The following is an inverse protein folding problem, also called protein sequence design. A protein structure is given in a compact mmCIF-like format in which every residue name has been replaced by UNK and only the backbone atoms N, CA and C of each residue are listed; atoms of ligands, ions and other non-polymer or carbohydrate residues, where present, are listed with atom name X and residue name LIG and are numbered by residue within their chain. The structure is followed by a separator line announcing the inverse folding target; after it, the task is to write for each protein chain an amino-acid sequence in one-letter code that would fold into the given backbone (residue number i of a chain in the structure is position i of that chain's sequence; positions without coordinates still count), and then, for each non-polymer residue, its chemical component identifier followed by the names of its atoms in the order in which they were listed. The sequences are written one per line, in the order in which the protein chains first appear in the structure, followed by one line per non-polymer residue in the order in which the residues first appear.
data_IF_008970423306
#
_entry.id   IF_008970423306
#
_cell.length_a   1.000
_cell.length_b   1.000
_cell.length_c   1.000
_cell.angle_alpha   90.00
_cell.angle_beta   90.00
_cell.angle_gamma   90.00
#
_symmetry.space_group_name_H-M   'P 1'
#
loop_
_entity.id
_entity.type
_entity.pdbx_description
1 polymer ?
#
# COMPACT_ATOMS: atom_id res chain seq x y z
N UNK A 1 0.27 -19.75 -1.43
CA UNK A 1 1.60 -19.40 -2.55
C UNK A 1 2.21 -18.24 -1.78
N UNK A 2 1.60 -16.69 -1.73
CA UNK A 2 2.76 -15.58 -1.08
C UNK A 2 3.17 -16.27 0.02
N UNK A 3 2.49 -16.37 1.52
CA UNK A 3 3.31 -16.82 2.52
C UNK A 3 4.21 -17.63 2.61
N UNK A 4 4.07 -18.08 1.64
CA UNK A 4 5.63 -18.94 1.18
C UNK A 4 6.92 -18.52 0.56
N UNK A 5 6.26 -17.77 0.05
CA UNK A 5 7.42 -16.47 -0.76
C UNK A 5 7.86 -15.73 0.32
N UNK A 6 6.81 -15.30 1.19
CA UNK A 6 7.35 -14.12 1.84
C UNK A 6 7.84 -14.87 3.61
N UNK A 7 7.70 -16.02 4.07
CA UNK A 7 8.54 -16.49 4.45
C UNK A 7 9.63 -17.08 4.50
N UNK A 8 10.14 -17.72 3.38
CA UNK A 8 11.24 -18.66 2.75
C UNK A 8 12.62 -17.18 2.19
N UNK A 9 11.68 -16.21 2.02
CA UNK A 9 12.39 -14.94 0.59
C UNK A 9 12.48 -13.18 1.78
N UNK A 10 13.54 -12.65 2.03
CA UNK A 10 13.40 -11.48 2.88
C UNK A 10 13.16 -10.80 1.59
N UNK A 11 12.11 -10.03 1.72
CA UNK A 11 12.00 -8.76 0.29
C UNK A 11 13.19 -7.66 0.87
N UNK A 12 13.94 -7.47 -0.45
CA UNK A 12 15.15 -6.26 0.05
C UNK A 12 14.08 -5.11 0.60
N UNK A 13 14.89 -3.79 1.04
CA UNK A 13 14.18 -2.34 1.49
C UNK A 13 14.00 -1.73 0.29
N UNK A 14 14.57 -1.51 -0.66
CA UNK A 14 14.25 -0.97 -2.00
C UNK A 14 13.54 -1.32 -3.01
N UNK A 15 12.32 -0.77 -2.89
CA UNK A 15 11.51 -0.27 -3.80
C UNK A 15 11.56 -1.01 -5.00
N UNK A 16 12.17 -1.01 -6.37
CA UNK A 16 12.78 -0.97 -7.45
C UNK A 16 13.09 -2.92 -7.20
N UNK A 17 13.82 -3.46 -5.93
CA UNK A 17 13.88 -4.73 -5.96
C UNK A 17 12.73 -5.67 -5.22
N UNK A 18 11.93 -5.49 -4.33
CA UNK A 18 11.07 -5.58 -4.13
C UNK A 18 9.76 -6.03 -5.34
N UNK A 19 9.60 -4.94 -6.06
CA UNK A 19 8.96 -4.63 -7.56
C UNK A 19 8.86 -6.21 -8.30
N UNK A 20 10.15 -6.73 -8.39
CA UNK A 20 11.36 -7.41 -9.13
C UNK A 20 10.79 -8.81 -8.84
N UNK A 21 10.99 -9.15 -7.55
CA UNK A 21 10.41 -10.23 -6.40
C UNK A 21 9.05 -10.46 -6.82
N UNK A 22 8.00 -9.26 -6.83
CA UNK A 22 6.61 -10.00 -6.83
C UNK A 22 6.24 -10.15 -7.99
N UNK A 23 6.78 -9.43 -8.94
CA UNK A 23 6.54 -9.21 -10.82
C UNK A 23 7.22 -11.39 -10.85
N UNK A 24 8.51 -11.25 -10.49
CA UNK A 24 8.99 -12.82 -10.58
C UNK A 24 8.41 -13.80 -9.51
N UNK A 25 7.33 -13.79 -8.84
CA UNK A 25 6.02 -14.09 -8.05
C UNK A 25 5.18 -14.49 -9.04
N UNK A 26 4.29 -13.02 -9.26
CA UNK A 26 3.49 -12.89 -10.13
C UNK A 26 3.29 -14.29 -11.77
N UNK A 27 4.35 -13.87 -12.05
CA UNK A 27 5.31 -14.52 -13.19
C UNK A 27 5.13 -16.47 -12.90
N UNK A 28 5.90 -16.83 -11.79
CA UNK A 28 5.77 -18.06 -11.64
C UNK A 28 4.83 -18.60 -10.74
N UNK A 29 3.62 -17.78 -10.30
CA UNK A 29 2.71 -18.10 -10.15
C UNK A 29 1.29 -18.91 -11.06
N UNK A 30 1.49 -18.00 -11.95
CA UNK A 30 0.58 -17.90 -13.18
C UNK A 30 1.23 -19.19 -13.74
N UNK A 31 2.55 -19.63 -14.65
CA UNK A 31 2.99 -20.93 -14.58
C UNK A 31 2.72 -22.37 -13.95
N UNK A 32 2.58 -21.66 -12.52
CA UNK A 32 2.37 -23.16 -11.56
C UNK A 32 0.97 -23.15 -11.36
N UNK A 33 -0.15 -22.22 -11.82
CA UNK A 33 -1.53 -22.59 -11.58
C UNK A 33 -2.31 -22.94 -13.52
N UNK A 34 -1.66 -23.36 -14.21
CA UNK A 34 -1.90 -23.64 -15.42
C UNK A 34 -3.87 -24.23 -15.34
N UNK A 35 -4.39 -23.91 -16.89
CA UNK A 35 -6.13 -24.53 -16.67
C UNK A 35 -5.83 -25.87 -16.38
N UNK A 36 -4.69 -26.79 -16.44
CA UNK A 36 -5.45 -28.06 -16.17
C UNK A 36 -4.89 -28.50 -14.92
N UNK A 37 -4.26 -27.62 -14.14
CA UNK A 37 -4.23 -28.01 -12.20
C UNK A 37 -5.70 -27.80 -11.83
N UNK A 38 -5.38 -28.18 -10.13
CA UNK A 38 -6.18 -28.38 -9.96
C UNK A 38 -7.26 -27.38 -9.41
N UNK A 39 -6.46 -26.12 -9.06
CA UNK A 39 -6.52 -25.08 -8.60
C UNK A 39 -6.40 -23.75 -9.40
N UNK A 40 -6.78 -23.57 -11.04
CA UNK A 40 -6.11 -23.00 -12.23
C UNK A 40 -6.27 -21.37 -11.55
N UNK A 41 -5.39 -20.72 -11.90
CA UNK A 41 -5.26 -19.33 -11.98
C UNK A 41 -5.58 -19.10 -13.71
N UNK A 42 -6.77 -18.64 -14.48
CA UNK A 42 -7.03 -18.29 -15.69
C UNK A 42 -7.17 -17.05 -15.70
N UNK A 43 -7.08 -16.20 -14.78
CA UNK A 43 -6.84 -14.37 -14.85
C UNK A 43 -5.18 -13.93 -15.34
N UNK A 44 -4.85 -12.71 -15.52
CA UNK A 44 -3.56 -12.09 -16.30
C UNK A 44 -2.49 -11.98 -15.07
N UNK A 45 -1.13 -11.98 -15.37
CA UNK A 45 -0.22 -12.14 -14.53
C UNK A 45 0.10 -11.01 -13.86
N UNK A 46 -0.47 -9.82 -14.55
CA UNK A 46 -0.67 -8.00 -13.89
C UNK A 46 -1.70 -8.30 -13.00
N UNK A 47 -2.92 -9.50 -12.98
CA UNK A 47 -3.91 -9.41 -11.68
C UNK A 47 -3.56 -10.36 -10.48
N UNK A 48 -2.15 -11.01 -10.73
CA UNK A 48 -1.94 -11.94 -9.69
C UNK A 48 -0.83 -10.91 -9.08
N UNK A 49 -0.39 -9.99 -9.65
CA UNK A 49 1.15 -9.06 -9.19
C UNK A 49 -0.01 -8.03 -8.34
N UNK A 50 -0.99 -7.36 -8.86
CA UNK A 50 -1.56 -6.44 -7.81
C UNK A 50 -1.85 -6.74 -7.07
N UNK A 51 -2.89 -7.83 -7.05
CA UNK A 51 -3.52 -8.86 -6.24
C UNK A 51 -2.37 -9.22 -4.84
N UNK A 52 -1.39 -9.45 -5.31
CA UNK A 52 -0.46 -9.85 -4.41
C UNK A 52 -0.26 -8.67 -3.59
N UNK A 53 0.62 -7.54 -4.20
CA UNK A 53 0.27 -6.05 -3.21
C UNK A 53 -0.86 -5.88 -2.55
N UNK A 54 -1.96 -5.93 -2.90
CA UNK A 54 -3.51 -5.56 -2.27
C UNK A 54 -3.30 -6.73 -1.01
N UNK A 55 -2.76 -7.59 -1.03
CA UNK A 55 -2.80 -8.82 -0.02
C UNK A 55 -2.28 -8.15 0.97
N UNK A 56 -0.71 -7.77 0.47
CA UNK A 56 0.20 -6.99 1.81
C UNK A 56 -0.59 -6.03 2.26
N UNK A 57 -1.05 -5.12 1.64
CA UNK A 57 -1.57 -3.82 2.10
C UNK A 57 -2.64 -4.27 3.22
N UNK A 58 -3.39 -5.46 2.47
CA UNK A 58 -4.40 -5.68 3.38
C UNK A 58 -4.13 -6.35 4.69
N UNK A 59 -3.00 -7.36 5.04
CA UNK A 59 -2.15 -7.65 6.34
C UNK A 59 -1.95 -6.62 7.28
N UNK A 60 -0.96 -5.86 6.78
CA UNK A 60 -1.23 -4.48 7.55
C UNK A 60 -2.13 -3.99 8.29
N UNK A 61 -2.97 -3.84 7.13
CA UNK A 61 -4.40 -3.03 7.45
C UNK A 61 -5.26 -4.09 8.71
N UNK A 62 -5.04 -5.21 9.05
CA UNK A 62 -5.53 -6.22 9.28
C UNK A 62 -4.66 -6.80 11.10
N UNK A 63 -3.48 -6.88 11.10
CA UNK A 63 -3.20 -7.14 11.72
C UNK A 63 -1.78 -6.35 12.91
N UNK A 64 -1.87 -4.68 11.69
CA UNK A 64 -1.00 -3.92 12.41
C UNK A 64 -1.77 -3.09 14.16
N UNK A 65 -0.59 -2.76 14.94
CA UNK A 65 -1.32 -2.45 16.18
C UNK A 65 -1.85 -1.08 16.15
N UNK A 66 -0.92 -0.37 15.20
CA UNK A 66 -1.41 0.84 14.88
C UNK A 66 -2.63 1.66 14.41
N UNK A 67 -3.44 0.84 13.62
CA UNK A 67 -4.95 0.77 12.76
C UNK A 67 -6.01 0.44 13.87
N UNK A 68 -6.84 1.23 14.24
CA UNK A 68 -8.00 1.08 14.90
C UNK A 68 -8.85 0.57 14.54
N UNK A 69 -9.68 -0.23 15.21
CA UNK A 69 -10.21 -1.55 14.80
C UNK A 69 -11.40 -1.10 13.58
N UNK A 70 -11.78 0.27 14.19
CA UNK A 70 -12.89 1.13 13.02
C UNK A 70 -12.54 1.22 11.89
N UNK A 71 -11.25 1.69 11.54
CA UNK A 71 -10.64 1.98 10.59
C UNK A 71 -10.22 1.26 9.68
N UNK A 72 -10.53 -0.37 10.18
CA UNK A 72 -9.78 -1.53 9.20
C UNK A 72 -10.72 -1.78 7.67
N UNK A 73 -10.26 -1.86 7.00
CA UNK A 73 -10.60 -2.45 5.68
C UNK A 73 -11.41 -3.22 6.14
N UNK A 74 -12.82 -3.41 5.51
CA UNK A 74 -14.21 -4.00 5.98
C UNK A 74 -13.70 -5.49 4.79
N UNK A 75 -14.33 -6.21 4.73
CA UNK A 75 -14.28 -7.76 3.54
C UNK A 75 -15.10 -6.82 1.88
N UNK A 76 -16.25 -5.85 2.68
CA UNK A 76 -16.71 -5.32 0.88
C UNK A 76 -15.55 -4.40 0.33
N UNK A 77 -15.21 -3.49 1.47
CA UNK A 77 -13.86 -2.89 1.29
C UNK A 77 -12.74 -3.45 0.49
N UNK A 78 -12.20 -4.38 0.57
CA UNK A 78 -11.07 -5.17 0.13
C UNK A 78 -11.82 -5.64 -1.43
N UNK A 79 -13.48 -5.93 -1.68
CA UNK A 79 -13.60 -6.44 -3.05
C UNK A 79 -13.51 -5.00 -4.03
N UNK A 80 -14.18 -4.10 -3.38
CA UNK A 80 -14.19 -2.72 -3.71
C UNK A 80 -13.00 -2.22 -4.24
N UNK A 81 -11.95 -2.59 -3.54
CA UNK A 81 -10.20 -1.98 -3.91
C UNK A 81 -9.80 -2.52 -5.08
N UNK A 82 -10.48 -3.77 -5.24
CA UNK A 82 -9.71 -4.79 -6.43
C UNK A 82 -10.23 -4.89 -7.60
N UNK A 83 -11.63 -4.28 -7.96
CA UNK A 83 -12.38 -3.71 -9.01
C UNK A 83 -11.21 -3.94 -10.02
N UNK A 84 -11.36 -4.68 -11.33
CA UNK A 84 -10.93 -4.26 -12.72
C UNK A 84 -9.25 -4.55 -12.67
N UNK A 85 -9.05 -5.49 -11.99
CA UNK A 85 -8.13 -5.48 -11.63
C UNK A 85 -7.04 -6.48 -12.52
N UNK A 86 -7.70 -7.23 -13.73
CA UNK A 86 -7.72 -8.25 -14.11
C UNK A 86 -7.94 -7.67 -15.79
N UNK A 87 -7.21 -8.40 -16.74
CA UNK A 87 -7.16 -7.69 -18.09
C UNK A 87 -8.48 -7.39 -18.79
N UNK A 88 -8.29 -6.14 -19.19
CA UNK A 88 -8.98 -5.17 -19.98
C UNK A 88 -10.30 -4.81 -18.76
N UNK A 89 -9.59 -4.60 -17.63
CA UNK A 89 -10.77 -3.60 -16.54
C UNK A 89 -11.94 -4.88 -15.71
N UNK A 90 -10.98 -5.89 -15.95
CA UNK A 90 -12.39 -7.05 -15.76
C UNK A 90 -12.37 -7.58 -14.11
N UNK A 91 -13.20 -7.45 -13.61
CA UNK A 91 -13.08 -8.47 -12.22
C UNK A 91 -12.73 -9.35 -11.74
N UNK A 92 -11.82 -10.09 -10.31
CA UNK A 92 -11.87 -11.47 -10.57
C UNK A 92 -13.14 -11.53 -9.71
N UNK A 93 -13.59 -12.84 -9.47
CA UNK A 93 -14.59 -13.66 -8.84
C UNK A 93 -14.80 -12.92 -6.97
N UNK A 94 -15.63 -12.17 -6.72
CA UNK A 94 -15.94 -11.97 -5.81
C UNK A 94 -15.79 -13.15 -4.25
N UNK A 95 -16.09 -14.03 -4.39
CA UNK A 95 -15.97 -15.13 -3.79
C UNK A 95 -14.50 -15.45 -3.68
N UNK A 96 -13.71 -15.62 -4.71
CA UNK A 96 -11.95 -15.74 -4.57
C UNK A 96 -11.02 -14.51 -3.77
N UNK A 97 -11.82 -13.16 -3.51
CA UNK A 97 -11.19 -11.96 -2.42
C UNK A 97 -12.45 -12.05 -1.98
N UNK A 98 -12.95 -12.17 -1.37
CA UNK A 98 -13.66 -12.60 0.60
C UNK A 98 -12.71 -13.90 0.75
N UNK A 99 -12.63 -14.96 0.13
CA UNK A 99 -11.67 -16.21 0.06
C UNK A 99 -10.16 -15.50 0.59
N UNK A 100 -9.95 -14.99 0.05
CA UNK A 100 -8.28 -14.21 0.39
C UNK A 100 -8.64 -12.97 1.89
N UNK A 101 -9.47 -12.13 1.93
CA UNK A 101 -9.45 -11.51 2.78
C UNK A 101 -9.79 -11.86 3.91
N UNK A 102 -11.12 -13.48 3.99
CA UNK A 102 -10.92 -14.17 5.73
C UNK A 102 -9.39 -14.97 5.45
N UNK A 103 -8.96 -15.55 4.85
CA UNK A 103 -7.56 -16.17 4.72
C UNK A 103 -6.43 -15.12 5.25
N UNK A 104 -6.20 -13.95 5.15
CA UNK A 104 -5.62 -12.99 5.73
C UNK A 104 -5.65 -13.00 6.63
N UNK A 105 -7.43 -12.24 7.33
CA UNK A 105 -7.86 -11.92 8.87
C UNK A 105 -7.45 -13.15 9.76
N UNK A 106 -7.53 -14.47 9.57
CA UNK A 106 -7.62 -15.70 10.02
C UNK A 106 -6.12 -15.75 10.42
N UNK A 107 -5.22 -15.36 9.73
CA UNK A 107 -3.72 -15.94 10.01
C UNK A 107 -3.12 -14.76 9.02
N UNK A 108 -2.46 -13.87 9.83
CA UNK A 108 -1.30 -13.33 9.18
C UNK A 108 -0.20 -13.41 8.36
N UNK A 109 0.18 -13.15 7.45
CA UNK A 109 1.24 -12.91 6.54
C UNK A 109 2.54 -12.68 7.30
N UNK A 110 2.99 -13.86 8.24
CA UNK A 110 4.49 -13.18 8.72
C UNK A 110 5.80 -13.35 8.02
N UNK A 111 6.50 -12.81 8.28
CA UNK A 111 7.54 -12.70 7.61
C UNK A 111 8.64 -12.61 8.51
N UNK A 112 9.97 -13.13 8.95
CA UNK A 112 10.64 -13.15 9.80
C UNK A 112 11.04 -12.47 10.88
N UNK A 113 11.07 -12.36 11.89
CA UNK A 113 11.81 -11.40 12.85
C UNK A 113 13.10 -10.66 13.01
N UNK A 114 13.03 -9.10 12.45
CA UNK A 114 14.37 -8.39 12.28
C UNK A 114 14.23 -8.06 10.62
N UNK A 115 13.11 -7.95 10.09
CA UNK A 115 13.01 -7.42 9.01
C UNK A 115 12.66 -6.00 9.08
N UNK A 116 12.80 -5.05 8.51
CA UNK A 116 12.79 -3.63 8.41
C UNK A 116 11.17 -3.44 7.55
N UNK A 117 10.86 -4.18 7.20
CA UNK A 117 9.80 -4.52 6.04
C UNK A 117 8.64 -3.60 6.33
N UNK A 118 7.83 -3.73 7.66
CA UNK A 118 6.76 -2.91 8.27
C UNK A 118 6.71 -1.76 7.67
N UNK A 119 7.89 -0.75 8.48
CA UNK A 119 8.26 0.54 8.19
C UNK A 119 7.89 0.74 6.36
N UNK A 120 9.02 0.46 5.66
CA UNK A 120 9.24 0.50 4.01
C UNK A 120 7.93 0.07 3.02
N UNK A 121 7.19 -0.88 3.47
CA UNK A 121 5.75 -1.81 2.61
C UNK A 121 4.73 -0.09 2.97
N UNK A 122 4.91 -0.28 4.21
CA UNK A 122 3.78 0.49 5.26
C UNK A 122 3.87 2.40 4.15
N UNK A 123 4.97 2.37 4.40
CA UNK A 123 5.32 4.13 3.16
C UNK A 123 5.26 4.28 2.17
N UNK A 124 4.97 2.83 1.27
CA UNK A 124 4.74 2.64 -0.42
C UNK A 124 3.02 2.75 -0.45
N UNK A 125 2.11 2.61 0.44
CA UNK A 125 1.21 2.11 0.29
C UNK A 125 -0.41 2.58 1.47
N UNK A 126 0.21 3.83 1.86
CA UNK A 126 -1.19 4.92 2.59
C UNK A 126 -0.85 5.63 3.30
N UNK A 127 -1.19 6.94 2.77
CA UNK A 127 -1.15 7.98 3.40
C UNK A 127 -1.90 8.04 4.74
N UNK A 128 -1.22 8.12 5.92
CA UNK A 128 -1.72 7.51 7.40
C UNK A 128 -2.58 9.07 7.51
N UNK A 129 -2.60 10.26 6.83
CA UNK A 129 -3.84 11.45 7.11
C UNK A 129 -3.71 12.44 6.11
N UNK A 130 -4.35 12.85 5.51
CA UNK A 130 -4.67 14.20 4.83
C UNK A 130 -5.29 14.97 5.02
N UNK A 131 -5.33 16.41 5.05
CA UNK A 131 -6.46 17.78 5.36
C UNK A 131 -5.71 18.44 5.22
N UNK A 132 -6.61 20.01 4.89
CA UNK A 132 -6.01 20.96 5.10
C UNK A 132 -5.87 21.47 6.39
N UNK A 133 -4.55 22.12 6.42
CA UNK A 133 -3.95 22.56 7.51
C UNK A 133 -3.54 24.33 6.99
N UNK A 134 -3.37 25.51 8.18
CA UNK A 134 -2.63 26.40 8.17
C UNK A 134 -1.34 26.54 8.72
N UNK A 135 -0.22 26.90 7.98
CA UNK A 135 1.29 27.10 8.10
C UNK A 135 1.51 28.47 8.58
N UNK A 136 2.04 28.79 9.08
CA UNK A 136 2.78 30.16 9.46
C UNK A 136 4.24 29.43 8.64
N UNK A 137 4.62 30.47 7.40
CA UNK A 137 6.30 30.94 6.95
C UNK A 137 6.79 32.10 8.16
N UNK A 138 7.34 31.61 9.02
CA UNK A 138 8.22 32.10 9.71
C UNK A 138 9.94 32.26 8.97
N UNK A 139 10.11 33.79 8.68
CA UNK A 139 11.48 34.09 7.56
C UNK A 139 12.32 34.18 8.77
N UNK A 140 12.63 33.52 10.05
CA UNK A 140 14.18 33.25 10.68
C UNK A 140 13.80 34.38 11.72
N UNK A 141 14.75 34.51 12.64
CA UNK A 141 14.68 34.91 13.90
C UNK A 141 14.38 37.07 14.14
N UNK A 142 14.32 37.69 13.12
CA UNK A 142 14.13 38.49 12.94
C UNK A 142 12.75 39.58 12.01
N UNK A 143 11.94 38.47 12.29
CA UNK A 143 10.65 38.78 11.06
C UNK A 143 9.15 39.11 12.23
N UNK A 144 8.54 40.16 11.82
CA UNK A 144 8.18 40.84 12.46
C UNK A 144 6.68 40.84 12.14
N UNK A 145 6.54 39.61 10.95
CA UNK A 145 5.11 39.28 9.98
C UNK A 145 4.64 38.10 9.89
N UNK A 146 4.34 37.61 10.58
CA UNK A 146 3.71 36.08 10.94
C UNK A 146 2.69 36.32 9.29
N UNK A 147 2.76 35.42 8.19
CA UNK A 147 1.94 35.14 7.06
C UNK A 147 1.92 33.69 7.29
N UNK A 148 0.19 33.38 7.38
CA UNK A 148 -0.49 32.32 7.39
C UNK A 148 -0.84 31.39 5.73
N UNK A 149 -0.67 30.57 5.61
CA UNK A 149 -1.21 29.69 4.57
C UNK A 149 -2.12 28.45 4.45
N UNK A 150 -3.51 28.50 3.79
CA UNK A 150 -3.83 27.28 4.18
C UNK A 150 -2.99 26.49 2.90
N UNK A 151 -2.77 25.08 3.69
CA UNK A 151 -2.20 24.41 2.24
C UNK A 151 -2.91 22.67 2.49
N UNK A 152 -2.83 22.05 1.64
CA UNK A 152 -3.18 20.26 2.06
C UNK A 152 -2.04 19.96 1.96
N UNK A 153 -2.05 19.40 3.19
CA UNK A 153 -1.06 18.48 3.97
C UNK A 153 -1.20 16.77 4.11
N UNK A 154 -0.33 16.43 3.46
CA UNK A 154 -0.15 14.67 3.60
C UNK A 154 0.91 14.11 4.70
N UNK A 155 0.52 13.59 5.93
CA UNK A 155 1.33 12.50 6.93
C UNK A 155 1.60 11.11 6.44
N UNK A 156 2.52 11.44 6.14
CA UNK A 156 2.95 9.91 5.76
C UNK A 156 4.68 9.17 6.41
N UNK A 157 4.84 8.22 7.03
CA UNK A 157 6.01 7.64 7.35
C UNK A 157 7.12 8.80 8.09
N UNK A 158 6.23 9.30 8.83
CA UNK A 158 7.50 10.36 9.94
C UNK A 158 7.75 11.33 8.80
N UNK A 159 6.90 11.65 7.98
CA UNK A 159 7.24 13.02 7.29
C UNK A 159 5.43 13.68 6.74
N UNK A 160 5.79 15.28 7.02
CA UNK A 160 4.72 15.77 6.97
C UNK A 160 5.29 16.52 5.22
N UNK A 161 4.70 16.09 4.03
CA UNK A 161 4.31 16.41 2.86
C UNK A 161 3.03 17.63 2.76
N UNK A 162 3.36 18.85 2.11
CA UNK A 162 1.99 19.69 1.66
C UNK A 162 1.94 20.21 0.56
N UNK A 163 1.17 20.59 -0.13
CA UNK A 163 0.46 21.01 -1.18
C UNK A 163 -0.61 22.26 -1.41
N UNK A 164 -0.40 22.64 -2.66
CA UNK A 164 -1.35 23.89 -2.89
C UNK A 164 -2.82 23.26 -3.04
N UNK A 165 -3.44 22.19 -3.57
CA UNK A 165 -4.50 21.50 -3.63
C UNK A 165 -4.33 20.00 -3.44
N UNK A 166 -5.32 19.41 -3.15
CA UNK A 166 -5.39 17.95 -2.73
C UNK A 166 -4.87 17.11 -4.17
N UNK A 167 -5.56 17.67 -5.70
CA UNK A 167 -5.40 16.86 -6.63
C UNK A 167 -3.48 16.83 -7.30
N UNK A 168 -3.05 17.73 -6.57
CA UNK A 168 -1.75 18.45 -6.39
C UNK A 168 -0.92 17.16 -5.81
N UNK A 169 -1.08 16.11 -4.55
CA UNK A 169 -0.91 14.96 -3.96
C UNK A 169 -1.54 13.60 -4.40
N UNK A 170 -2.56 13.73 -4.97
CA UNK A 170 -3.02 12.53 -6.07
C UNK A 170 -1.93 12.24 -7.38
N UNK A 171 -1.11 13.54 -8.12
CA UNK A 171 -0.59 13.12 -9.04
C UNK A 171 1.03 12.70 -8.79
N UNK A 172 1.22 11.56 -8.90
CA UNK A 172 2.51 10.76 -8.54
C UNK A 172 3.89 12.00 -9.06
N UNK A 173 3.94 12.40 -10.18
CA UNK A 173 4.86 13.07 -11.11
C UNK A 173 4.92 14.45 -10.33
N UNK A 174 4.10 14.87 -9.71
CA UNK A 174 3.97 16.38 -8.60
C UNK A 174 4.59 16.51 -7.91
N UNK A 175 6.00 17.23 -7.51
CA UNK A 175 6.64 17.02 -6.20
C UNK A 175 5.78 18.11 -4.97
N UNK A 176 5.80 17.61 -3.76
CA UNK A 176 5.54 17.92 -2.38
C UNK A 176 6.28 19.79 -2.55
N UNK A 177 5.73 20.57 -1.89
CA UNK A 177 5.81 22.28 -1.81
C UNK A 177 7.29 22.01 -0.81
N UNK A 178 7.04 21.04 0.42
CA UNK A 178 8.06 20.65 0.95
C UNK A 178 8.16 19.25 1.50
N UNK A 179 8.63 18.71 2.29
CA UNK A 179 9.22 17.21 3.21
C UNK A 179 9.57 18.28 4.51
N UNK A 180 8.60 17.97 5.04
CA UNK A 180 9.38 18.11 7.05
C UNK A 180 9.47 16.95 7.52
N UNK A 181 10.48 16.38 7.69
CA UNK A 181 10.69 15.48 8.99
C UNK A 181 9.97 15.49 9.91
N UNK A 182 9.68 14.08 10.60
CA UNK A 182 8.90 14.24 12.30
C UNK A 182 9.71 13.21 13.25
N UNK A 183 11.28 13.78 14.13
CA UNK A 183 11.73 13.40 14.39
C UNK A 183 11.18 13.05 15.84
#
# INVERSE_FOLDING_TARGET
ALRVLLRKFRLPGEAQCIDRVMEGFARAFKRANPPESAEPWPYSEDAAYVLSFSLVMLNTDLHSQNIKDADRMTRDGFVSNNRGIDAGGADLPRALLEALYDGVKREEIKMDEGDLYESELITYMGARKAGWLEKCNDKGLFSVKHRWRKLWFVLNDGCLYYFLSPGDADVAEKPPRAIVPLD
#
